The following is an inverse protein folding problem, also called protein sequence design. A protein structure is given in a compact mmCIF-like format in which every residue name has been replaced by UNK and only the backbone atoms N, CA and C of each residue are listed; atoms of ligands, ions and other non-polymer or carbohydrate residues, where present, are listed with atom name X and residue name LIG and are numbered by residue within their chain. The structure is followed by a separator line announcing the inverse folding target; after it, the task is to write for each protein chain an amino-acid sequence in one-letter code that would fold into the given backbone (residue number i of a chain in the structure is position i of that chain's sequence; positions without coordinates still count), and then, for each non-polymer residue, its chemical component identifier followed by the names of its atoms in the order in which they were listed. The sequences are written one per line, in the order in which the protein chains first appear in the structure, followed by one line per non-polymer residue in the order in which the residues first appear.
data_IF_643415267374
#
_entry.id   IF_643415267374
#
_cell.length_a   1.000
_cell.length_b   1.000
_cell.length_c   1.000
_cell.angle_alpha   90.00
_cell.angle_beta   90.00
_cell.angle_gamma   90.00
#
_symmetry.space_group_name_H-M   'P 1'
#
loop_
_entity.id
_entity.type
_entity.pdbx_description
1 polymer ?
#
# COMPACT_ATOMS: atom_id res chain seq x y z
N UNK A 1 -17.44 -9.35 0.85
CA UNK A 1 -16.86 -10.47 1.03
C UNK A 1 -16.50 -10.44 1.76
N UNK A 2 -15.39 -11.99 2.61
CA UNK A 2 -14.48 -12.29 3.34
C UNK A 2 -12.86 -11.49 3.14
N UNK A 3 -11.88 -11.61 4.01
CA UNK A 3 -10.18 -11.32 3.52
C UNK A 3 -10.12 -12.30 2.52
N UNK A 4 -10.50 -14.05 2.91
CA UNK A 4 -9.67 -14.78 2.09
C UNK A 4 -10.64 -14.40 0.52
N UNK A 5 -12.00 -14.63 0.22
CA UNK A 5 -12.84 -14.26 -0.96
C UNK A 5 -12.21 -13.03 -2.13
N UNK A 6 -11.85 -11.71 -0.97
CA UNK A 6 -11.29 -10.64 -1.37
C UNK A 6 -9.68 -10.93 -2.39
N UNK A 7 -8.69 -11.71 -1.46
CA UNK A 7 -7.89 -12.69 -1.84
C UNK A 7 -7.93 -13.81 -3.23
N UNK A 8 -9.06 -14.31 -3.59
CA UNK A 8 -9.47 -15.39 -4.23
C UNK A 8 -9.79 -14.47 -5.86
N UNK A 9 -10.64 -13.32 -5.09
CA UNK A 9 -11.39 -12.17 -6.66
C UNK A 9 -9.82 -11.83 -6.85
N UNK A 10 -8.80 -11.16 -6.05
CA UNK A 10 -7.84 -10.76 -6.57
C UNK A 10 -6.77 -11.37 -7.69
N UNK A 11 -6.65 -12.64 -6.94
CA UNK A 11 -5.73 -13.44 -7.73
C UNK A 11 -6.57 -13.34 -9.72
N UNK A 12 -7.46 -13.01 -9.90
CA UNK A 12 -8.59 -12.72 -11.53
C UNK A 12 -7.28 -11.75 -11.82
N UNK A 13 -6.51 -10.71 -11.01
CA UNK A 13 -5.93 -9.64 -11.77
C UNK A 13 -5.18 -9.63 -12.58
N UNK A 14 -4.11 -9.14 -13.46
CA UNK A 14 -3.11 -9.12 -13.66
C UNK A 14 -3.02 -7.43 -13.51
N UNK A 15 -1.45 -7.33 -12.76
CA UNK A 15 -0.86 -6.25 -12.05
C UNK A 15 0.10 -5.90 -13.42
N UNK A 16 -0.16 -4.89 -14.29
CA UNK A 16 0.47 -4.25 -15.55
C UNK A 16 1.71 -2.91 -15.08
N UNK A 17 1.49 -2.46 -13.55
CA UNK A 17 2.53 -1.98 -13.15
C UNK A 17 3.55 -2.52 -12.75
N UNK A 18 3.23 -3.81 -12.25
CA UNK A 18 4.62 -4.76 -11.39
C UNK A 18 5.38 -5.08 -12.86
N UNK A 19 6.71 -5.09 -12.66
CA UNK A 19 7.88 -5.57 -13.78
C UNK A 19 8.17 -6.62 -13.76
N UNK A 20 7.66 -7.73 -12.73
CA UNK A 20 7.33 -9.01 -12.48
C UNK A 20 6.11 -9.88 -12.54
N UNK A 21 5.73 -9.60 -13.31
CA UNK A 21 4.27 -10.78 -13.90
C UNK A 21 4.64 -12.36 -13.70
N UNK A 22 5.33 -12.77 -13.39
CA UNK A 22 5.58 -14.17 -13.34
C UNK A 22 4.92 -14.88 -12.05
N UNK A 23 4.50 -14.28 -10.88
CA UNK A 23 3.81 -14.50 -9.84
C UNK A 23 2.06 -14.57 -9.88
N UNK A 24 1.04 -15.23 -9.61
CA UNK A 24 -0.33 -14.97 -9.35
C UNK A 24 -0.28 -13.51 -8.17
N UNK A 25 -1.33 -13.28 -7.88
CA UNK A 25 -1.34 -11.97 -6.73
C UNK A 25 -1.49 -13.03 -5.86
N UNK A 26 -2.21 -13.85 -5.39
CA UNK A 26 -1.84 -15.06 -4.41
C UNK A 26 -0.80 -15.50 -3.68
N UNK A 27 -0.31 -15.77 -4.96
CA UNK A 27 1.53 -15.77 -4.59
C UNK A 27 2.11 -14.69 -3.96
N UNK A 28 1.78 -13.60 -4.65
CA UNK A 28 2.93 -12.50 -3.99
C UNK A 28 2.57 -12.05 -2.36
N UNK A 29 1.05 -12.23 -2.27
CA UNK A 29 1.01 -11.91 -0.83
C UNK A 29 1.38 -12.72 -0.31
N UNK A 30 1.09 -14.26 -0.19
CA UNK A 30 2.02 -15.37 0.58
C UNK A 30 3.07 -15.28 0.71
N UNK A 31 3.32 -14.83 -0.38
CA UNK A 31 5.03 -14.93 -0.51
C UNK A 31 5.70 -13.89 0.41
N UNK A 32 5.43 -12.69 0.58
CA UNK A 32 5.11 -11.28 1.62
C UNK A 32 4.93 -11.80 2.68
N UNK A 33 3.78 -12.57 3.49
CA UNK A 33 3.02 -12.94 4.50
C UNK A 33 4.41 -13.73 4.98
N UNK A 34 4.64 -14.62 4.28
CA UNK A 34 5.79 -16.04 4.60
C UNK A 34 7.28 -15.73 5.14
N UNK A 35 7.72 -14.89 3.90
CA UNK A 35 8.88 -14.30 4.64
C UNK A 35 8.85 -13.04 5.60
N UNK A 36 7.94 -12.25 6.12
CA UNK A 36 7.21 -11.73 7.22
C UNK A 36 7.43 -12.86 8.37
N UNK A 37 6.60 -14.15 8.26
CA UNK A 37 6.32 -15.19 9.16
C UNK A 37 8.04 -16.47 9.69
N UNK A 38 9.35 -15.88 8.59
CA UNK A 38 10.00 -16.63 8.80
C UNK A 38 11.05 -15.68 9.65
N UNK A 39 11.46 -14.82 9.33
CA UNK A 39 11.74 -13.89 9.89
C UNK A 39 11.26 -13.72 11.56
N UNK A 40 10.03 -14.24 12.22
CA UNK A 40 9.51 -14.20 13.44
C UNK A 40 9.05 -13.29 13.71
N UNK A 41 8.78 -12.21 12.79
CA UNK A 41 7.96 -10.84 13.12
C UNK A 41 6.43 -10.92 13.58
N UNK A 42 5.91 -10.08 14.16
CA UNK A 42 4.63 -10.31 14.87
C UNK A 42 3.49 -10.69 13.96
N UNK A 43 2.48 -11.46 14.26
CA UNK A 43 1.14 -11.44 13.75
C UNK A 43 0.40 -10.77 13.12
N UNK A 44 0.43 -9.55 13.55
CA UNK A 44 -0.46 -8.28 13.00
C UNK A 44 0.53 -8.36 11.40
N UNK A 45 1.47 -8.12 11.70
CA UNK A 45 2.84 -7.68 10.54
C UNK A 45 2.90 -8.63 9.32
N UNK A 46 2.25 -10.02 9.74
CA UNK A 46 2.04 -11.24 8.73
C UNK A 46 0.69 -11.33 7.96
N UNK A 47 -0.37 -10.79 8.88
CA UNK A 47 -1.67 -9.64 8.01
C UNK A 47 -1.07 -9.03 7.19
N UNK A 48 -0.66 -8.03 7.61
CA UNK A 48 -0.35 -7.02 6.85
C UNK A 48 0.21 -7.33 5.66
N UNK A 49 1.44 -8.32 5.34
CA UNK A 49 2.00 -8.87 4.44
C UNK A 49 0.76 -9.42 3.37
N UNK A 50 0.03 -10.45 4.20
CA UNK A 50 -1.02 -11.06 2.93
C UNK A 50 -2.12 -10.02 2.62
N UNK A 51 -2.58 -9.02 3.25
CA UNK A 51 -3.49 -8.34 2.71
C UNK A 51 -3.10 -6.66 1.76
N UNK A 52 -2.04 -6.51 2.41
CA UNK A 52 -1.76 -4.81 1.29
C UNK A 52 -2.06 -4.28 0.31
N UNK A 53 -1.77 -5.25 -0.56
CA UNK A 53 -2.01 -5.40 -2.18
C UNK A 53 -4.05 -5.49 -2.28
N UNK A 54 -4.72 -5.51 -1.39
CA UNK A 54 -6.36 -6.11 -1.63
C UNK A 54 -6.98 -4.89 -1.79
N UNK A 55 -6.07 -3.95 -1.60
CA UNK A 55 -7.07 -2.19 -2.55
C UNK A 55 -6.97 -2.23 -3.77
N UNK A 56 -5.94 -3.35 -4.36
CA UNK A 56 -6.23 -3.76 -5.98
C UNK A 56 -7.68 -4.03 -6.64
N UNK A 57 -8.60 -4.27 -5.53
CA UNK A 57 -9.51 -4.79 -5.45
C UNK A 57 -10.17 -3.48 -6.37
N UNK A 58 -10.28 -2.30 -6.14
CA UNK A 58 -10.66 -1.21 -7.07
C UNK A 58 -11.00 -1.14 -8.17
N UNK A 59 -10.10 -1.88 -8.89
CA UNK A 59 -10.00 -2.62 -10.40
C UNK A 59 -11.36 -3.07 -10.59
N UNK A 60 -11.91 -3.90 -9.98
CA UNK A 60 -13.54 -4.29 -10.00
C UNK A 60 -14.70 -3.30 -10.07
N UNK A 61 -14.31 -2.46 -9.42
CA UNK A 61 -15.29 -1.30 -8.96
C UNK A 61 -15.34 0.04 -9.55
N UNK A 62 -15.05 -0.49 -10.68
CA UNK A 62 -15.12 0.84 -11.83
C UNK A 62 -14.19 1.73 -11.44
N UNK A 63 -12.75 1.15 -11.90
CA UNK A 63 -11.44 2.01 -11.94
C UNK A 63 -11.93 1.83 -13.59
N UNK A 64 -11.13 3.00 -14.43
CA UNK A 64 -11.02 3.87 -15.31
C UNK A 64 -9.66 3.29 -15.86
N UNK A 65 -8.99 2.57 -15.18
CA UNK A 65 -8.18 1.84 -15.63
C UNK A 65 -7.13 1.54 -14.31
N UNK A 66 -5.41 1.07 -14.92
CA UNK A 66 -4.69 0.65 -13.92
C UNK A 66 -4.21 1.58 -13.20
N UNK A 67 -4.16 3.13 -13.67
CA UNK A 67 -3.34 3.77 -13.25
C UNK A 67 -3.96 4.74 -12.30
N UNK A 68 -5.21 4.22 -11.84
CA UNK A 68 -6.07 4.88 -10.57
C UNK A 68 -5.83 4.03 -9.81
N UNK A 69 -5.29 2.51 -9.77
CA UNK A 69 -5.82 1.76 -8.45
C UNK A 69 -4.12 1.55 -8.14
N UNK A 70 -3.23 1.34 -9.20
CA UNK A 70 -1.83 0.59 -9.21
C UNK A 70 -0.52 2.01 -9.21
N UNK A 71 0.75 1.40 -8.29
CA UNK A 71 2.03 2.16 -8.61
C UNK A 71 2.26 2.90 -7.78
N UNK A 72 3.60 3.53 -7.91
CA UNK A 72 3.89 4.73 -6.61
C UNK A 72 3.01 6.12 -6.47
N UNK A 73 3.19 5.85 -5.13
CA UNK A 73 1.98 7.12 -4.74
C UNK A 73 2.80 8.25 -4.69
N UNK A 74 2.15 9.47 -5.05
CA UNK A 74 2.96 10.99 -4.50
C UNK A 74 1.78 11.90 -3.79
N UNK A 75 1.84 12.91 -2.91
CA UNK A 75 1.18 14.38 -2.97
C UNK A 75 0.47 15.01 -3.89
N UNK A 76 -0.91 14.85 -4.06
CA UNK A 76 -1.08 15.77 -4.97
C UNK A 76 -1.69 17.11 -4.47
N UNK A 77 -1.80 18.49 -5.04
CA UNK A 77 -2.37 19.50 -4.69
C UNK A 77 -0.61 20.35 -3.83
N UNK A 78 0.26 20.09 -3.92
CA UNK A 78 1.74 20.61 -4.00
C UNK A 78 2.82 20.04 -4.99
N UNK A 79 3.79 20.80 -5.38
CA UNK A 79 4.93 20.56 -6.41
C UNK A 79 5.07 18.96 -6.31
N UNK A 80 5.44 18.49 -7.38
CA UNK A 80 5.77 17.23 -7.75
C UNK A 80 7.49 17.22 -7.20
N UNK A 81 7.94 16.45 -6.41
CA UNK A 81 9.15 16.01 -6.37
C UNK A 81 9.84 15.56 -6.69
N UNK A 82 11.10 15.78 -7.55
CA UNK A 82 11.66 15.13 -8.66
C UNK A 82 12.35 13.61 -8.38
N UNK A 83 11.79 12.77 -7.56
CA UNK A 83 12.48 11.69 -6.80
C UNK A 83 11.39 10.67 -7.41
N UNK A 84 9.94 11.03 -7.18
CA UNK A 84 8.74 10.51 -8.22
C UNK A 84 9.11 9.87 -9.33
N UNK A 85 8.87 8.58 -9.59
CA UNK A 85 9.35 8.02 -10.96
C UNK A 85 8.64 8.33 -12.39
N UNK A 86 9.53 8.57 -13.16
CA UNK A 86 8.87 9.48 -14.29
C UNK A 86 8.37 11.09 -14.71
N UNK A 87 9.42 12.09 -13.51
CA UNK A 87 9.03 12.86 -13.19
C UNK A 87 9.09 13.93 -14.52
N UNK A 88 9.46 13.74 -15.77
CA UNK A 88 8.72 14.28 -16.86
C UNK A 88 7.42 13.90 -17.12
N UNK A 89 6.87 12.98 -16.96
CA UNK A 89 5.40 12.43 -17.30
C UNK A 89 4.27 13.83 -16.95
N UNK A 90 4.48 14.43 -15.34
CA UNK A 90 3.78 15.91 -15.08
C UNK A 90 3.37 16.45 -16.07
N UNK A 91 3.87 17.11 -17.01
CA UNK A 91 4.42 18.23 -18.10
C UNK A 91 3.34 18.43 -18.40
N UNK A 92 1.93 17.05 -18.55
CA UNK A 92 0.64 17.34 -19.38
C UNK A 92 -0.26 17.67 -17.98
N UNK A 93 -0.06 17.47 -16.46
CA UNK A 93 -0.77 17.40 -15.92
C UNK A 93 -1.01 19.05 -15.15
N UNK A 94 -2.76 18.85 -15.47
CA UNK A 94 -3.19 20.57 -15.04
C UNK A 94 -2.64 21.31 -13.77
N UNK A 95 -1.99 20.53 -12.85
CA UNK A 95 -1.48 20.98 -11.46
C UNK A 95 -0.01 21.42 -11.48
N UNK A 96 0.77 20.93 -12.76
CA UNK A 96 1.96 21.07 -13.24
C UNK A 96 2.34 22.72 -13.71
N UNK A 97 3.13 23.38 -12.36
CA UNK A 97 3.52 24.82 -12.95
C UNK A 97 2.19 25.82 -12.55
N UNK A 98 0.98 24.71 -11.69
CA UNK A 98 0.21 25.64 -11.05
C UNK A 98 0.52 26.80 -10.59
N UNK A 99 0.11 28.20 -10.16
CA UNK A 99 0.10 28.99 -8.93
C UNK A 99 0.05 28.48 -7.70
N UNK A 100 -0.78 27.91 -7.11
CA UNK A 100 -1.15 27.20 -5.69
C UNK A 100 -0.22 25.62 -5.67
N UNK A 101 -0.39 24.86 -6.77
CA UNK A 101 -0.39 23.32 -6.73
C UNK A 101 1.13 23.56 -6.94
N UNK A 102 1.92 24.15 -7.80
CA UNK A 102 3.40 23.84 -8.30
C UNK A 102 4.29 24.85 -7.42
N UNK A 103 3.63 25.13 -6.06
CA UNK A 103 4.50 25.21 -4.57
C UNK A 103 4.67 24.32 -3.81
N UNK A 104 6.06 24.95 -3.11
CA UNK A 104 6.55 23.37 -2.15
C UNK A 104 5.17 23.16 -0.95
N UNK A 105 4.01 23.88 -0.81
CA UNK A 105 3.13 23.51 -0.05
C UNK A 105 1.52 23.18 -0.44
N UNK A 106 1.79 24.21 -1.67
CA UNK A 106 0.57 24.08 -2.44
C UNK A 106 -0.70 24.48 -1.55
N UNK A 107 -1.52 23.33 -0.99
CA UNK A 107 -2.75 23.46 -0.44
C UNK A 107 -2.54 23.33 1.00
N UNK A 108 -1.25 22.85 1.16
CA UNK A 108 -0.51 21.84 2.63
C UNK A 108 -0.09 23.18 3.53
N UNK A 109 -0.27 23.14 5.04
CA UNK A 109 0.72 23.80 5.47
C UNK A 109 1.63 23.20 6.33
N UNK A 110 3.32 23.49 6.64
CA UNK A 110 4.22 22.97 7.43
C UNK A 110 4.43 21.81 8.66
N UNK A 111 4.59 21.03 8.08
CA UNK A 111 4.68 19.52 9.26
C UNK A 111 3.26 19.23 9.24
N UNK A 112 2.41 19.04 8.56
CA UNK A 112 0.58 19.35 8.51
C UNK A 112 0.33 17.63 9.16
N UNK A 113 1.96 16.64 9.15
CA UNK A 113 1.32 15.01 9.27
C UNK A 113 0.72 14.53 8.31
N UNK A 114 1.23 13.29 7.55
CA UNK A 114 1.21 13.16 6.31
C UNK A 114 -0.33 12.51 6.25
N UNK A 115 -0.99 11.94 7.19
CA UNK A 115 -2.40 12.09 7.86
C UNK A 115 -3.35 13.16 7.37
N UNK A 116 -2.56 14.63 6.81
CA UNK A 116 -3.46 15.32 6.26
C UNK A 116 -3.12 15.64 4.78
N UNK A 117 -2.03 14.38 4.83
CA UNK A 117 -1.72 14.92 3.19
C UNK A 117 -2.93 13.99 1.85
N UNK A 118 -3.32 14.30 0.99
CA UNK A 118 -3.73 13.78 0.01
C UNK A 118 -2.51 13.13 -1.07
N UNK A 119 -2.66 12.06 -1.00
CA UNK A 119 -1.61 11.09 -2.00
C UNK A 119 -2.71 10.58 -3.08
N UNK A 120 -1.73 10.46 -3.90
CA UNK A 120 -2.77 9.97 -5.57
C UNK A 120 -3.50 8.78 -5.09
N UNK A 121 -4.63 9.00 -5.68
CA UNK A 121 -5.38 7.79 -5.35
C UNK A 121 -5.17 6.27 -6.29
N UNK A 122 -5.48 5.50 -5.26
CA UNK A 122 -4.96 3.85 -5.71
C UNK A 122 -4.83 3.13 -4.37
N UNK A 123 -4.90 2.11 -4.26
CA UNK A 123 -5.02 0.93 -3.69
C UNK A 123 -4.59 1.03 -1.96
N UNK A 124 -3.27 1.76 -1.85
CA UNK A 124 -2.94 1.94 -0.34
C UNK A 124 -3.90 2.89 0.33
N UNK A 125 -4.36 3.82 0.12
CA UNK A 125 -5.64 4.97 0.54
C UNK A 125 -6.93 4.07 1.07
N UNK A 126 -7.34 3.67 -0.36
CA UNK A 126 -8.44 2.25 -0.46
C UNK A 126 -8.53 1.57 0.71
N UNK A 127 -7.44 0.73 1.01
CA UNK A 127 -7.49 -0.48 1.50
C UNK A 127 -7.45 0.67 3.02
N UNK A 128 -6.25 1.12 3.05
CA UNK A 128 -6.60 2.12 4.26
C UNK A 128 -7.99 2.69 5.09
N UNK A 129 -8.64 2.50 4.44
CA UNK A 129 -9.82 3.20 4.55
C UNK A 129 -10.89 2.28 4.50
N UNK A 130 -11.03 0.59 4.22
CA UNK A 130 -11.13 0.07 4.53
C UNK A 130 -11.20 -0.55 5.66
N UNK A 131 -10.01 -0.63 6.31
CA UNK A 131 -9.42 -1.84 7.14
C UNK A 131 -9.15 -0.94 8.75
N UNK A 132 -8.82 0.24 8.48
CA UNK A 132 -9.03 1.36 9.45
C UNK A 132 -10.03 1.30 10.52
N UNK A 133 -11.52 0.77 9.80
CA UNK A 133 -12.58 0.77 10.64
C UNK A 133 -13.11 -0.47 11.10
N UNK A 134 -12.78 -1.20 10.41
CA UNK A 134 -13.30 -2.73 10.51
C UNK A 134 -11.65 -4.11 10.61
N UNK A 135 -11.14 -3.46 11.42
CA UNK A 135 -9.96 -4.68 12.03
C UNK A 135 -9.15 -4.21 13.21
N UNK A 136 -8.53 -5.06 13.85
CA UNK A 136 -8.10 -4.43 14.84
C UNK A 136 -6.56 -4.39 14.73
N UNK A 137 -5.89 -3.84 13.62
CA UNK A 137 -4.51 -3.60 13.07
C UNK A 137 -4.13 -2.36 13.82
N UNK A 138 -3.32 -2.55 14.63
CA UNK A 138 -1.98 -1.51 14.76
C UNK A 138 -2.11 0.06 14.41
N UNK A 139 -1.36 1.01 14.40
CA UNK A 139 -0.93 2.00 13.52
C UNK A 139 -0.01 1.65 12.71
N UNK A 140 0.70 0.93 12.84
CA UNK A 140 2.23 1.12 12.05
C UNK A 140 1.60 -0.20 10.76
N UNK A 141 0.96 -0.96 11.16
CA UNK A 141 0.02 -1.85 10.00
C UNK A 141 -1.16 -1.14 8.97
N UNK A 142 -1.22 0.07 9.63
CA UNK A 142 -2.26 1.06 9.29
C UNK A 142 -1.47 1.56 8.34
N UNK A 143 -0.09 1.92 8.77
CA UNK A 143 0.83 3.02 7.64
C UNK A 143 1.71 2.42 6.95
N UNK A 144 2.29 1.08 6.94
CA UNK A 144 2.59 0.13 6.12
C UNK A 144 1.31 -0.35 4.91
N UNK A 145 0.53 -0.55 5.33
CA UNK A 145 -0.96 -0.17 4.04
C UNK A 145 -0.66 0.99 3.43
N UNK A 146 -1.02 2.23 3.79
CA UNK A 146 -1.38 3.46 3.24
C UNK A 146 -0.52 4.17 2.72
N UNK A 147 1.22 3.70 3.17
CA UNK A 147 2.11 4.26 2.03
C UNK A 147 3.26 3.36 1.66
N UNK A 148 3.32 2.18 1.50
CA UNK A 148 4.14 1.30 1.18
C UNK A 148 4.03 1.77 -0.53
N UNK A 149 3.19 2.12 -1.02
CA UNK A 149 3.50 2.72 -2.59
C UNK A 149 4.24 4.26 -2.50
N UNK A 150 4.35 4.64 -1.48
CA UNK A 150 5.02 6.11 -1.51
C UNK A 150 6.38 6.25 -1.52
N UNK A 151 6.55 5.57 -2.90
CA UNK A 151 8.42 5.25 -2.70
C UNK A 151 9.25 6.49 -2.77
N UNK A 152 8.71 7.95 -3.07
CA UNK A 152 9.50 9.42 -2.96
C UNK A 152 10.07 9.78 -1.44
N UNK A 153 8.95 8.91 -0.53
CA UNK A 153 8.95 9.28 0.96
C UNK A 153 9.50 8.49 1.44
N UNK A 154 9.37 7.13 1.46
CA UNK A 154 10.30 6.21 2.27
C UNK A 154 11.63 5.51 1.79
N UNK A 155 11.42 5.61 0.80
CA UNK A 155 12.86 5.43 0.07
C UNK A 155 13.57 6.56 -0.17
N UNK A 156 13.27 7.40 -0.94
CA UNK A 156 13.75 8.15 -1.71
C UNK A 156 14.14 10.08 -0.27
N UNK A 157 13.65 9.61 0.45
CA UNK A 157 13.43 11.10 1.49
C UNK A 157 12.88 12.30 1.09
N UNK A 158 11.84 11.82 0.50
CA UNK A 158 11.30 13.32 -0.24
C UNK A 158 9.91 13.62 0.70
N UNK A 159 9.07 15.28 0.47
CA UNK A 159 8.36 15.25 1.47
C UNK A 159 8.45 15.27 3.05
N UNK A 160 9.42 15.33 3.46
CA UNK A 160 10.06 15.60 4.70
C UNK A 160 9.29 16.80 5.23
N UNK A 161 9.20 17.71 4.62
CA UNK A 161 8.18 19.47 5.06
C UNK A 161 7.38 19.01 5.12
N UNK A 162 6.41 17.64 4.77
CA UNK A 162 5.20 17.99 5.47
C UNK A 162 4.81 16.69 6.48
N UNK A 163 5.63 16.09 7.21
CA UNK A 163 5.76 15.03 8.17
C UNK A 163 5.71 15.71 9.46
N UNK A 164 5.17 14.99 10.48
CA UNK A 164 5.23 15.43 11.75
C UNK A 164 5.80 14.15 12.43
N UNK A 165 5.87 14.13 14.13
CA UNK A 165 6.68 13.26 14.51
C UNK A 165 6.31 12.53 14.76
N UNK A 166 4.96 12.04 14.19
CA UNK A 166 4.09 10.42 14.20
C UNK A 166 4.70 10.08 13.48
N UNK A 167 4.72 10.99 12.12
CA UNK A 167 5.05 10.03 10.52
C UNK A 167 7.15 9.33 10.57
N UNK A 168 7.79 10.12 11.40
CA UNK A 168 9.26 9.21 11.52
C UNK A 168 9.02 8.04 12.20
N UNK A 169 8.23 7.93 12.97
CA UNK A 169 8.09 6.73 13.27
C UNK A 169 7.14 5.66 12.22
N UNK A 170 5.94 6.20 11.86
CA UNK A 170 5.32 5.91 10.75
C UNK A 170 6.51 5.45 9.83
N UNK A 171 7.36 6.17 9.58
CA UNK A 171 8.86 6.40 8.35
C UNK A 171 9.05 4.60 8.75
N UNK A 172 9.81 4.56 10.36
CA UNK A 172 10.62 3.40 10.17
C UNK A 172 9.82 1.80 10.24
N UNK A 173 8.25 1.84 10.41
CA UNK A 173 7.67 1.38 10.25
C UNK A 173 7.26 0.60 8.73
N UNK A 174 7.15 1.60 7.68
CA UNK A 174 6.67 1.53 6.05
C UNK A 174 8.28 0.46 5.72
N UNK A 175 9.32 1.59 6.06
CA UNK A 175 10.59 0.94 5.67
C UNK A 175 11.12 -0.47 6.19
N UNK A 176 10.62 -1.25 7.31
CA UNK A 176 10.57 -2.53 7.64
C UNK A 176 9.79 -3.31 7.35
N UNK A 177 8.81 -2.68 6.35
CA UNK A 177 7.83 -3.70 5.50
C UNK A 177 8.14 -3.49 4.10
N UNK A 178 8.43 -2.46 3.73
CA UNK A 178 8.85 -2.61 2.25
C UNK A 178 9.85 -3.74 1.56
N UNK A 179 11.18 -4.37 2.59
CA UNK A 179 12.10 -5.55 1.94
C UNK A 179 10.60 -6.61 1.75
N UNK A 180 9.89 -6.57 2.33
CA UNK A 180 8.98 -7.95 2.18
C UNK A 180 8.06 -7.71 0.84
N UNK A 181 7.62 -6.99 1.34
CA UNK A 181 6.53 -6.54 -0.36
C UNK A 181 7.60 -6.65 -1.46
N UNK A 182 8.96 -5.97 -1.53
CA UNK A 182 9.49 -6.27 -2.65
C UNK A 182 10.84 -7.29 -3.42
N UNK A 183 10.87 -7.89 -2.04
CA UNK A 183 12.37 -9.05 -2.07
C UNK A 183 11.90 -10.25 -1.44
N UNK A 184 10.65 -9.83 -1.23
CA UNK A 184 10.27 -11.91 -0.68
C UNK A 184 9.58 -12.61 -1.89
N UNK A 185 10.24 -12.01 -3.19
CA UNK A 185 10.20 -12.89 -4.18
C UNK A 185 11.13 -13.93 -4.33
N UNK A 186 10.85 -15.03 -3.66
CA UNK A 186 11.60 -16.14 -4.15
C UNK A 186 11.39 -17.65 -4.55
N UNK A 187 12.31 -18.43 -4.83
CA UNK A 187 12.41 -18.85 -6.05
C UNK A 187 11.25 -20.52 -5.70
N UNK A 188 10.64 -20.47 -4.44
CA UNK A 188 9.74 -21.76 -4.08
C UNK A 188 8.36 -20.77 -4.23
N UNK A 189 7.37 -21.24 -5.21
CA UNK A 189 6.01 -20.37 -4.90
C UNK A 189 5.67 -21.39 -3.53
N UNK A 190 4.62 -20.24 -2.84
CA UNK A 190 3.75 -20.82 -1.73
C UNK A 190 2.72 -21.88 -2.07
N UNK A 191 2.89 -23.11 -1.16
CA UNK A 191 1.47 -24.42 -1.29
C UNK A 191 0.05 -23.80 -0.50
N UNK A 192 -0.47 -22.68 -2.11
CA UNK A 192 -1.64 -22.59 -0.83
C UNK A 192 -2.27 -22.65 0.31
N UNK A 193 -2.85 -24.42 -0.29
CA UNK A 193 -3.77 -25.23 0.28
C UNK A 193 -3.11 -25.77 1.97
N UNK A 194 -1.59 -25.57 1.98
CA UNK A 194 -1.11 -25.80 3.59
C UNK A 194 -1.45 -24.59 4.06
N UNK A 195 -1.01 -23.40 3.40
CA UNK A 195 -0.46 -22.13 4.21
C UNK A 195 -1.97 -21.41 4.58
N UNK A 196 -3.22 -21.90 3.88
CA UNK A 196 -4.09 -21.10 4.02
C UNK A 196 -5.35 -21.59 5.32
N UNK A 197 -5.19 -22.74 6.13
CA UNK A 197 -5.44 -22.83 7.05
C UNK A 197 -4.79 -21.72 8.41
N UNK A 198 -3.61 -21.81 7.88
CA UNK A 198 -3.15 -20.50 9.19
C UNK A 198 -3.47 -18.73 8.97
N UNK A 199 -3.70 -18.35 7.39
CA UNK A 199 -3.69 -17.57 7.33
C UNK A 199 -5.59 -17.20 7.63
N UNK A 200 -6.46 -17.90 7.41
CA UNK A 200 -7.68 -18.00 7.78
C UNK A 200 -7.93 -17.45 9.54
N UNK A 201 -7.15 -18.81 9.99
CA UNK A 201 -6.69 -18.03 11.24
C UNK A 201 -6.94 -16.78 11.78
N UNK A 202 -5.49 -16.60 11.14
CA UNK A 202 -4.95 -15.16 11.29
C UNK A 202 -5.94 -13.78 11.43
N UNK A 203 -6.42 -14.26 10.10
CA UNK A 203 -7.34 -13.19 9.46
C UNK A 203 -8.56 -13.22 10.21
N UNK A 204 -8.87 -14.32 11.03
CA UNK A 204 -10.45 -14.21 11.95
C UNK A 204 -9.75 -13.23 13.88
N UNK A 205 -8.30 -13.46 13.78
CA UNK A 205 -7.91 -12.79 14.84
C UNK A 205 -8.11 -11.44 14.39
N UNK A 206 -8.19 -10.60 13.30
CA UNK A 206 -7.69 -9.27 13.40
C UNK A 206 -9.21 -8.59 12.49
N UNK A 207 -9.69 -9.58 12.02
CA UNK A 207 -10.93 -8.85 11.45
C UNK A 207 -12.71 -9.42 12.04
N UNK A 208 -12.71 -8.80 13.56
CA UNK A 208 -13.41 -8.83 14.09
C UNK A 208 -14.71 -9.46 13.58
N UNK A 209 -15.41 -8.92 12.27
CA UNK A 209 -16.49 -9.18 11.31
C UNK A 209 -16.13 -9.81 10.04
N UNK A 210 -16.64 -11.40 9.84
CA UNK A 210 -15.88 -11.88 8.89
C UNK A 210 -16.44 -11.30 7.61
N UNK A 211 -17.72 -10.86 7.11
CA UNK A 211 -18.06 -9.84 6.36
C UNK A 211 -17.09 -8.49 6.58
N UNK A 212 -15.93 -7.97 5.21
CA UNK A 212 -15.42 -6.98 4.90
C UNK A 212 -16.50 -6.74 4.27
N UNK A 213 -16.74 -4.84 4.35
CA UNK A 213 -17.23 -3.90 3.45
C UNK A 213 -16.40 -3.39 2.65
N UNK A 214 -16.29 -3.79 1.24
CA UNK A 214 -15.29 -3.43 0.31
C UNK A 214 -15.63 -2.33 -0.37
#
# INVERSE_FOLDING_TARGET
MTVWEAIEKLDTLIDESDPDTSLSQIGHLLQSAEAIRRDGKPRWMQLTGLIHDLGKLLFFFGAEGQWDVVGDTFPVGCAFDERIIYPETFANNPDFGNQIYGTKFGIYYPNCGLDNVMLSWGHDEYLYNVVKTQSTLPKEALAMIRYHSFYPWHAAGAYRHLMNDDDERMLEAVKAFNPYDLYSKSDDVPEIEKLKPYYLELIDEFFPQRIVKW
#
